data_IF_005308868110
#
_entry.id   IF_005308868110
#
_cell.length_a   1.000
_cell.length_b   1.000
_cell.length_c   1.000
_cell.angle_alpha   90.00
_cell.angle_beta   90.00
_cell.angle_gamma   90.00
#
_symmetry.space_group_name_H-M   'P 1'
#
loop_
_entity.id
_entity.type
_entity.pdbx_description
1 polymer ?
#
# COMPACT_ATOMS: atom_id res chain seq x y z
N UNK A 1 69.31 50.73 9.94
CA UNK A 1 68.46 51.48 10.03
C UNK A 1 67.97 50.81 7.75
N UNK A 2 67.36 50.26 8.16
CA UNK A 2 66.86 48.84 7.09
C UNK A 2 65.40 49.87 6.76
N UNK A 3 65.70 50.18 5.67
CA UNK A 3 64.33 51.00 4.84
C UNK A 3 63.21 49.80 4.47
N UNK A 4 62.13 49.51 5.48
CA UNK A 4 61.16 48.39 4.62
C UNK A 4 60.19 48.88 3.63
N UNK A 5 60.61 48.63 2.21
CA UNK A 5 59.97 48.51 0.69
C UNK A 5 58.64 47.80 0.74
N UNK A 6 57.78 49.09 0.95
CA UNK A 6 55.94 48.84 1.11
C UNK A 6 56.00 48.23 -0.12
N UNK A 7 55.87 47.02 -0.48
CA UNK A 7 55.56 46.83 -2.26
C UNK A 7 54.07 46.69 -2.68
N UNK A 8 53.65 47.53 -2.84
CA UNK A 8 52.73 48.20 -3.80
C UNK A 8 52.38 46.85 -5.19
N UNK A 9 50.96 46.47 -4.51
CA UNK A 9 50.32 45.33 -5.40
C UNK A 9 50.15 46.26 -6.64
N UNK A 10 50.63 45.59 -8.02
CA UNK A 10 50.14 45.81 -9.31
C UNK A 10 48.37 45.25 -9.43
N UNK A 11 47.85 46.40 -9.88
CA UNK A 11 46.38 45.98 -10.76
C UNK A 11 46.32 44.61 -11.30
N UNK A 12 46.52 43.99 -11.89
CA UNK A 12 47.29 42.76 -12.27
C UNK A 12 47.06 41.82 -10.92
N UNK A 13 48.19 42.20 -10.41
CA UNK A 13 47.73 41.03 -9.00
C UNK A 13 46.70 40.99 -8.27
N UNK A 14 46.18 42.28 -7.77
CA UNK A 14 44.61 42.05 -7.29
C UNK A 14 44.00 41.37 -8.42
N UNK A 15 43.65 41.78 -9.10
CA UNK A 15 42.28 41.04 -9.89
C UNK A 15 42.97 39.27 -10.42
N UNK A 16 44.05 38.97 -10.29
CA UNK A 16 44.52 37.60 -10.61
C UNK A 16 43.92 36.51 -8.99
N UNK A 17 44.25 37.28 -7.87
CA UNK A 17 44.05 37.37 -6.71
C UNK A 17 42.51 36.98 -5.69
N UNK A 18 41.80 37.96 -6.51
CA UNK A 18 40.46 37.73 -6.46
C UNK A 18 39.48 36.69 -7.47
N UNK A 19 40.05 36.41 -8.51
CA UNK A 19 39.80 35.15 -9.33
C UNK A 19 40.43 33.87 -9.05
N UNK A 20 41.49 33.85 -8.51
CA UNK A 20 41.53 32.98 -7.39
C UNK A 20 40.58 32.11 -6.27
N UNK A 21 40.27 33.24 -5.19
CA UNK A 21 39.27 33.16 -4.13
C UNK A 21 38.07 32.78 -5.08
N UNK A 22 37.01 33.52 -5.94
CA UNK A 22 36.16 33.57 -6.94
C UNK A 22 36.09 31.68 -6.98
N UNK A 23 36.91 31.62 -8.12
CA UNK A 23 37.17 30.21 -7.96
C UNK A 23 37.23 29.12 -7.17
N UNK A 24 37.91 29.16 -5.98
CA UNK A 24 38.25 28.20 -5.29
C UNK A 24 36.35 28.35 -4.15
N UNK A 25 35.98 29.53 -4.41
CA UNK A 25 34.27 29.56 -3.73
C UNK A 25 33.28 28.65 -4.49
N UNK A 26 33.79 29.04 -5.98
CA UNK A 26 32.81 28.17 -6.59
C UNK A 26 33.09 26.08 -6.49
N UNK A 27 34.37 26.10 -6.65
CA UNK A 27 34.84 24.89 -6.56
C UNK A 27 33.89 24.48 -4.94
N UNK A 28 34.18 25.11 -3.94
CA UNK A 28 33.40 24.28 -2.74
C UNK A 28 32.02 24.59 -2.83
N UNK A 29 31.28 25.57 -3.65
CA UNK A 29 30.04 25.12 -3.89
C UNK A 29 29.37 23.98 -4.89
N UNK A 30 30.53 23.50 -5.46
CA UNK A 30 30.15 22.45 -6.63
C UNK A 30 30.12 21.47 -5.57
N UNK A 31 31.34 21.32 -4.91
CA UNK A 31 30.90 20.23 -3.93
C UNK A 31 29.89 19.99 -2.79
N UNK A 32 30.06 20.83 -2.75
CA UNK A 32 28.19 21.01 -1.46
C UNK A 32 27.01 20.54 -2.23
N UNK A 33 26.74 20.84 -3.64
CA UNK A 33 25.95 20.63 -4.67
C UNK A 33 25.87 18.86 -4.53
N UNK A 34 26.83 19.05 -5.24
CA UNK A 34 27.55 17.10 -5.76
C UNK A 34 27.08 16.28 -4.54
N UNK A 35 27.28 16.70 -3.11
CA UNK A 35 26.61 16.21 -2.30
C UNK A 35 25.44 16.24 -1.67
N UNK A 36 24.88 17.42 -2.05
CA UNK A 36 23.33 17.63 -1.67
C UNK A 36 22.35 16.64 -2.71
N UNK A 37 23.28 16.55 -3.71
CA UNK A 37 22.38 15.62 -5.04
C UNK A 37 23.03 14.09 -4.73
N UNK A 38 23.63 13.64 -4.45
CA UNK A 38 23.53 12.77 -4.16
C UNK A 38 23.32 12.19 -2.52
N UNK A 39 22.34 12.35 -1.75
CA UNK A 39 21.52 12.37 -0.67
C UNK A 39 20.61 12.41 -0.90
N UNK A 40 20.01 13.45 -1.84
CA UNK A 40 18.31 13.56 -2.34
C UNK A 40 18.56 12.28 -3.48
N UNK A 41 19.72 11.75 -4.17
CA UNK A 41 19.19 10.53 -5.14
C UNK A 41 18.74 8.98 -4.04
N UNK A 42 19.82 9.41 -2.60
CA UNK A 42 19.27 8.13 -1.58
C UNK A 42 17.99 8.18 -0.98
N UNK A 43 17.75 9.27 -0.16
CA UNK A 43 16.20 9.53 -0.09
C UNK A 43 15.47 8.91 -1.08
N UNK A 44 15.22 9.73 -2.74
CA UNK A 44 14.48 8.90 -3.82
C UNK A 44 14.59 7.66 -3.40
N UNK A 45 15.46 6.70 -3.52
CA UNK A 45 15.58 5.83 -3.43
C UNK A 45 15.09 5.02 -2.07
N UNK A 46 14.98 5.48 -1.23
CA UNK A 46 14.23 5.25 0.45
C UNK A 46 12.69 5.45 -0.08
N UNK A 47 12.38 6.22 -0.54
CA UNK A 47 11.04 6.69 -0.72
C UNK A 47 9.90 6.18 -1.84
N UNK A 48 11.04 4.94 -2.76
CA UNK A 48 10.37 4.27 -3.79
C UNK A 48 10.08 2.67 -3.31
N UNK A 49 11.77 2.67 -2.49
CA UNK A 49 11.25 1.41 -1.64
C UNK A 49 10.08 1.16 -1.10
N UNK A 50 10.04 2.18 0.16
CA UNK A 50 8.84 2.25 0.41
C UNK A 50 7.19 2.26 0.05
N UNK A 51 7.29 2.97 -1.36
CA UNK A 51 6.23 2.94 -1.85
C UNK A 51 6.05 1.88 -2.39
N UNK A 52 7.06 1.30 -2.95
CA UNK A 52 6.67 -0.69 -3.38
C UNK A 52 6.46 -1.18 -2.79
N UNK A 53 6.77 -1.36 -1.36
CA UNK A 53 6.42 -2.27 -0.40
C UNK A 53 5.21 -1.97 0.28
N UNK A 54 4.56 -0.75 0.15
CA UNK A 54 2.92 -0.12 0.50
C UNK A 54 2.39 -0.95 -0.53
N UNK A 55 2.34 -0.52 -2.18
CA UNK A 55 1.76 -1.37 -3.19
C UNK A 55 1.57 -2.65 -2.90
N UNK A 56 3.03 -3.27 -2.49
CA UNK A 56 2.62 -4.96 -2.28
C UNK A 56 1.54 -5.17 -1.47
N UNK A 57 1.70 -4.55 -0.18
CA UNK A 57 0.52 -4.99 1.01
C UNK A 57 -0.85 -4.90 0.85
N UNK A 58 -0.80 -3.97 -0.01
CA UNK A 58 -2.44 -3.06 -0.49
C UNK A 58 -2.45 -4.58 -1.50
N UNK A 59 -1.96 -4.80 -2.26
CA UNK A 59 -2.39 -5.55 -3.35
C UNK A 59 -2.92 -7.13 -2.30
N UNK A 60 -1.82 -7.62 -1.30
CA UNK A 60 -2.51 -8.56 -0.68
C UNK A 60 -3.91 -8.37 -0.32
N UNK A 61 -3.83 -7.25 0.64
CA UNK A 61 -5.07 -6.88 1.68
C UNK A 61 -6.19 -6.74 0.24
N UNK A 62 -5.95 -6.59 -0.60
CA UNK A 62 -7.29 -6.48 -1.77
C UNK A 62 -7.71 -7.74 -1.96
N UNK A 63 -6.63 -8.64 -2.64
CA UNK A 63 -6.93 -10.13 -2.45
C UNK A 63 -7.18 -11.30 -1.52
N UNK A 64 -6.87 -10.90 -0.35
CA UNK A 64 -7.76 -11.20 1.17
C UNK A 64 -8.73 -10.87 1.13
N UNK A 65 -9.56 -9.64 1.46
CA UNK A 65 -10.58 -9.05 1.19
C UNK A 65 -11.55 -9.60 0.29
N UNK A 66 -11.38 -9.75 -0.67
CA UNK A 66 -11.86 -10.53 -2.02
C UNK A 66 -12.32 -11.88 -2.15
N UNK A 67 -11.17 -12.58 -1.28
CA UNK A 67 -11.43 -14.02 -1.12
C UNK A 67 -12.64 -14.18 0.34
N UNK A 68 -12.35 -13.22 0.83
CA UNK A 68 -13.47 -12.93 2.23
C UNK A 68 -14.86 -13.16 1.72
N UNK A 69 -15.12 -11.66 0.75
CA UNK A 69 -16.40 -11.56 0.47
C UNK A 69 -16.76 -13.12 -0.40
N UNK A 70 -15.94 -13.63 -0.98
CA UNK A 70 -16.34 -14.68 -1.73
C UNK A 70 -16.80 -16.00 -0.95
N UNK A 71 -16.04 -16.23 0.40
CA UNK A 71 -16.24 -17.13 1.93
C UNK A 71 -17.52 -16.39 2.08
N UNK A 72 -17.86 -15.29 2.46
CA UNK A 72 -19.15 -14.88 3.05
C UNK A 72 -20.36 -14.76 2.32
N UNK A 73 -20.22 -15.02 1.09
CA UNK A 73 -21.46 -15.13 0.40
C UNK A 73 -21.84 -16.65 0.28
N UNK A 74 -20.55 -17.50 0.11
CA UNK A 74 -20.60 -18.94 0.11
C UNK A 74 -21.54 -19.29 1.59
N UNK A 75 -20.71 -19.14 2.65
CA UNK A 75 -22.13 -18.98 3.94
C UNK A 75 -23.13 -18.82 4.14
N UNK A 76 -23.50 -17.55 3.96
CA UNK A 76 -24.89 -16.82 3.34
C UNK A 76 -25.68 -17.50 2.78
N UNK A 77 -25.12 -18.36 1.57
CA UNK A 77 -25.92 -19.01 0.66
C UNK A 77 -26.20 -20.73 1.60
N UNK A 78 -24.93 -21.00 2.25
CA UNK A 78 -25.12 -22.22 2.74
C UNK A 78 -26.31 -22.23 4.25
N UNK A 79 -26.16 -20.89 4.82
CA UNK A 79 -27.50 -20.95 6.23
C UNK A 79 -28.64 -20.49 5.74
N UNK A 80 -28.85 -19.94 4.21
CA UNK A 80 -30.25 -20.10 3.86
C UNK A 80 -30.73 -21.47 3.13
N UNK A 81 -30.11 -22.34 2.72
CA UNK A 81 -30.63 -22.86 2.10
C UNK A 81 -30.84 -24.62 3.25
N UNK A 82 -30.07 -24.32 4.06
CA UNK A 82 -30.27 -24.42 5.61
C UNK A 82 -31.44 -24.70 6.38
N UNK A 83 -31.94 -23.47 6.10
CA UNK A 83 -33.10 -22.67 6.97
C UNK A 83 -34.15 -23.25 5.94
N UNK A 84 -33.94 -23.73 4.47
CA UNK A 84 -35.19 -23.84 3.37
C UNK A 84 -34.74 -25.19 3.88
N UNK A 85 -33.96 -25.85 3.90
CA UNK A 85 -34.34 -27.39 3.94
C UNK A 85 -35.03 -28.01 5.31
N UNK A 86 -35.04 -27.32 6.37
CA UNK A 86 -35.54 -27.41 7.77
C UNK A 86 -37.05 -27.20 7.42
N UNK A 87 -37.55 -26.47 7.03
CA UNK A 87 -39.14 -26.04 6.62
C UNK A 87 -39.42 -26.77 6.04
N UNK A 88 -38.97 -27.08 4.66
CA UNK A 88 -39.25 -28.33 3.88
C UNK A 88 -39.32 -29.58 4.58
N UNK A 89 -38.59 -30.25 5.22
CA UNK A 89 -38.58 -31.40 6.43
C UNK A 89 -39.85 -31.58 7.43
N UNK A 90 -39.82 -30.16 7.36
CA UNK A 90 -41.29 -30.05 8.50
C UNK A 90 -42.69 -30.51 7.56
N UNK A 91 -42.62 -29.56 6.54
CA UNK A 91 -44.04 -29.89 5.50
C UNK A 91 -43.86 -31.10 5.14
N UNK A 92 -42.77 -31.88 4.87
CA UNK A 92 -43.42 -33.29 4.49
C UNK A 92 -43.65 -33.91 5.35
N UNK A 93 -42.88 -34.02 6.38
CA UNK A 93 -44.03 -34.71 7.51
C UNK A 93 -45.27 -34.31 8.06
N UNK A 94 -46.00 -32.70 7.70
CA UNK A 94 -46.98 -32.69 7.83
C UNK A 94 -47.77 -33.55 6.99
N UNK A 95 -47.50 -33.62 5.91
CA UNK A 95 -48.35 -34.08 4.58
C UNK A 95 -48.11 -35.27 4.79
N UNK A 96 -47.38 -36.20 4.82
CA UNK A 96 -46.96 -37.66 5.51
C UNK A 96 -48.37 -37.57 6.96
N UNK A 97 -48.52 -37.14 7.77
CA UNK A 97 -49.42 -37.45 8.88
C UNK A 97 -50.62 -36.62 8.48
N UNK A 98 -51.03 -36.12 7.39
CA UNK A 98 -52.66 -36.13 6.48
C UNK A 98 -52.75 -36.80 5.63
N UNK A 99 -51.66 -37.65 4.69
CA UNK A 99 -51.88 -38.74 4.42
C UNK A 99 -52.15 -40.46 5.11
N UNK A 100 -52.17 -40.31 6.66
CA UNK A 100 -52.27 -41.44 7.24
C UNK A 100 -53.16 -41.30 7.90
N UNK A 101 -54.10 -39.92 7.99
CA UNK A 101 -55.23 -39.40 8.67
C UNK A 101 -56.13 -40.12 7.39
N UNK A 102 -55.86 -39.49 6.55
CA UNK A 102 -57.07 -39.81 5.08
C UNK A 102 -57.23 -41.26 4.57
N UNK A 103 -56.20 -42.03 5.06
CA UNK A 103 -56.38 -44.00 4.93
C UNK A 103 -56.89 -44.09 5.59
N UNK A 104 -56.75 -43.84 7.23
CA UNK A 104 -57.34 -43.88 8.51
C UNK A 104 -59.05 -43.94 8.06
N UNK A 105 -59.60 -42.73 7.92
CA UNK A 105 -60.63 -42.25 7.34
C UNK A 105 -61.43 -43.34 6.47
N UNK A 106 -61.18 -43.42 5.52
CA UNK A 106 -61.19 -44.15 3.96
C UNK A 106 -61.81 -45.76 4.59
N UNK A 107 -60.80 -46.56 5.52
CA UNK A 107 -60.81 -47.76 5.82
C UNK A 107 -61.91 -47.79 6.99
N UNK A 108 -62.38 -46.50 7.42
CA UNK A 108 -63.93 -46.32 8.36
C UNK A 108 -65.45 -45.87 7.20
N UNK A 109 -64.99 -45.64 6.47
CA UNK A 109 -65.98 -45.52 4.86
C UNK A 109 -66.32 -46.74 4.05
N UNK A 110 -65.25 -47.82 4.19
CA UNK A 110 -65.27 -48.96 3.45
C UNK A 110 -66.51 -50.08 4.34
#
# INVERSE_FOLDING_TARGET
MGKHLRVVPSKLGTIRQDFERRNSELEKKIEQMEEEKMNLRLDMDVQNLETEKLRKGKNKAEGDLDSLKTDYKKLRFSMKTVELEKTSEKRCQEIQEEKIKADRWERKLQ
#
